data_IF_273107894470
#
_entry.id   IF_273107894470
#
_cell.length_a   1.000
_cell.length_b   1.000
_cell.length_c   1.000
_cell.angle_alpha   90.00
_cell.angle_beta   90.00
_cell.angle_gamma   90.00
#
_symmetry.space_group_name_H-M   'P 1'
#
loop_
_entity.id
_entity.type
_entity.pdbx_description
1 polymer ?
#
# COMPACT_ATOMS: atom_id res chain seq x y z
N UNK A 1 -7.63 -25.95 4.15
CA UNK A 1 -6.90 -25.92 2.82
C UNK A 1 -7.30 -24.91 2.31
N UNK A 2 -6.81 -23.63 1.58
CA UNK A 2 -7.05 -22.36 1.11
C UNK A 2 -7.61 -22.69 -0.11
N UNK A 3 -8.90 -22.32 -0.61
CA UNK A 3 -9.41 -22.49 -1.94
C UNK A 3 -9.59 -21.25 -2.18
N UNK A 4 -8.58 -20.91 -3.43
CA UNK A 4 -8.67 -19.85 -4.10
C UNK A 4 -10.26 -19.19 -5.39
N UNK A 5 -10.99 -20.56 -5.72
CA UNK A 5 -11.83 -20.52 -6.25
C UNK A 5 -12.76 -20.11 -5.94
N UNK A 6 -13.17 -20.41 -4.58
CA UNK A 6 -14.23 -20.19 -3.81
C UNK A 6 -13.86 -18.83 -2.56
N UNK A 7 -12.83 -18.38 -2.59
CA UNK A 7 -12.38 -17.38 -1.25
C UNK A 7 -12.95 -15.58 -1.93
N UNK A 8 -13.73 -15.09 -1.32
CA UNK A 8 -13.85 -13.74 -2.05
C UNK A 8 -12.74 -13.26 -0.95
N UNK A 9 -11.57 -11.91 -1.95
CA UNK A 9 -10.88 -11.65 -1.69
C UNK A 9 -11.20 -10.49 -0.76
N UNK A 10 -11.23 -11.21 0.46
CA UNK A 10 -11.23 -10.01 1.53
C UNK A 10 -10.24 -8.88 1.79
N UNK A 11 -8.99 -9.26 1.50
CA UNK A 11 -7.45 -8.38 2.20
C UNK A 11 -6.83 -8.80 0.83
N UNK A 12 -5.94 -7.79 0.24
CA UNK A 12 -5.01 -7.94 -0.93
C UNK A 12 -3.55 -7.59 0.03
N UNK A 13 -2.90 -8.53 -0.01
CA UNK A 13 -1.77 -7.88 -0.16
C UNK A 13 -0.41 -7.59 -1.45
N UNK A 14 0.25 -6.67 -1.62
CA UNK A 14 0.83 -6.48 -2.77
C UNK A 14 2.23 -6.06 -1.90
N UNK A 15 3.05 -6.88 -2.80
CA UNK A 15 5.04 -6.81 -2.15
C UNK A 15 5.63 -6.09 -3.52
N UNK A 16 6.30 -5.12 -3.32
CA UNK A 16 6.64 -4.45 -4.65
C UNK A 16 7.91 -3.40 -4.17
N UNK A 17 8.57 -2.69 -5.11
CA UNK A 17 9.58 -1.74 -4.74
C UNK A 17 8.87 -0.36 -4.23
N UNK A 18 9.70 0.31 -4.29
CA UNK A 18 9.39 1.89 -3.98
C UNK A 18 8.16 2.42 -4.90
N UNK A 19 9.31 2.42 -5.86
CA UNK A 19 8.52 3.20 -7.40
C UNK A 19 6.92 2.93 -7.66
N UNK A 20 7.08 1.52 -7.59
CA UNK A 20 5.42 0.60 -7.79
C UNK A 20 4.45 1.25 -6.95
N UNK A 21 4.74 0.83 -5.70
CA UNK A 21 4.12 1.71 -4.37
C UNK A 21 3.69 2.77 -4.53
N UNK A 22 4.38 3.88 -4.51
CA UNK A 22 3.92 5.17 -4.76
C UNK A 22 3.02 5.74 -5.72
N UNK A 23 3.12 4.64 -7.03
CA UNK A 23 2.03 4.81 -8.19
C UNK A 23 1.04 3.70 -7.90
N UNK A 24 1.40 3.41 -7.38
CA UNK A 24 -0.05 2.79 -6.46
C UNK A 24 -0.90 3.37 -5.75
N UNK A 25 -0.35 3.72 -4.49
CA UNK A 25 -1.12 4.66 -3.74
C UNK A 25 -1.38 6.22 -4.19
N UNK A 26 -0.80 6.26 -5.37
CA UNK A 26 -1.01 8.32 -6.18
C UNK A 26 -2.58 7.18 -6.74
N UNK A 27 -2.59 6.03 -7.13
CA UNK A 27 -3.82 5.85 -8.14
C UNK A 27 -4.98 5.50 -7.12
N UNK A 28 -4.41 4.70 -5.85
CA UNK A 28 -5.87 4.65 -4.84
C UNK A 28 -6.05 5.70 -4.24
N UNK A 29 -5.32 6.66 -4.20
CA UNK A 29 -5.93 7.94 -3.26
C UNK A 29 -6.24 8.67 -3.99
N UNK A 30 -6.37 9.15 -5.67
CA UNK A 30 -7.03 9.93 -6.47
C UNK A 30 -5.38 11.02 -6.22
N UNK A 31 -4.54 10.74 -5.97
CA UNK A 31 -3.13 11.62 -6.41
C UNK A 31 -2.22 11.72 -8.08
N UNK A 32 -2.47 12.91 -8.01
CA UNK A 32 -1.52 13.40 -9.09
C UNK A 32 -0.21 12.43 -9.57
N UNK A 33 -0.18 11.72 -10.62
CA UNK A 33 1.39 10.89 -10.92
C UNK A 33 2.34 12.01 -11.39
N UNK A 34 3.61 11.66 -10.66
CA UNK A 34 4.17 12.39 -11.91
C UNK A 34 6.14 11.30 -11.97
N UNK A 35 6.57 11.78 -12.77
CA UNK A 35 7.57 10.64 -12.33
C UNK A 35 8.68 10.44 -11.53
N UNK A 36 8.66 11.56 -10.67
CA UNK A 36 9.24 11.22 -9.14
C UNK A 36 8.16 11.46 -8.31
N UNK A 37 7.59 10.50 -8.48
CA UNK A 37 6.01 10.49 -7.35
C UNK A 37 6.79 9.94 -5.44
N UNK A 38 7.73 8.83 -6.21
CA UNK A 38 8.28 7.76 -5.12
C UNK A 38 9.08 8.75 -4.38
N UNK A 39 9.66 10.25 -4.22
CA UNK A 39 10.13 10.98 -3.66
C UNK A 39 9.13 11.81 -2.92
N UNK A 40 7.82 11.73 -3.51
CA UNK A 40 6.69 12.24 -2.47
C UNK A 40 5.65 11.27 -0.98
N UNK A 41 5.98 9.97 -1.29
CA UNK A 41 5.43 8.69 -1.08
C UNK A 41 6.55 7.90 -1.07
N UNK A 42 7.67 8.10 -0.01
CA UNK A 42 8.67 7.31 0.05
C UNK A 42 8.92 6.38 0.91
N UNK A 43 8.20 4.90 0.96
CA UNK A 43 8.24 3.86 1.52
C UNK A 43 9.49 3.44 1.95
N UNK A 44 9.59 3.32 2.99
CA UNK A 44 11.08 2.46 3.93
C UNK A 44 10.95 1.19 3.83
N UNK A 45 12.49 0.37 3.39
CA UNK A 45 12.22 -0.65 3.50
C UNK A 45 11.49 -1.73 4.56
N UNK A 46 10.75 -3.03 3.64
CA UNK A 46 9.58 -3.28 4.41
C UNK A 46 8.60 -2.61 4.84
N UNK A 47 8.42 -1.32 4.79
CA UNK A 47 7.60 -0.51 5.13
C UNK A 47 5.85 -0.48 4.91
N UNK A 48 5.14 -1.11 5.83
CA UNK A 48 3.46 -1.33 5.63
C UNK A 48 3.08 -0.35 5.11
N UNK A 49 2.26 -0.41 4.35
CA UNK A 49 0.93 0.76 4.36
C UNK A 49 -0.46 0.22 4.16
N UNK A 50 -1.09 0.52 4.89
CA UNK A 50 -2.63 0.10 4.86
C UNK A 50 -3.75 0.67 3.95
N UNK A 51 -4.19 0.21 2.81
CA UNK A 51 -5.36 1.10 2.29
C UNK A 51 -6.63 0.73 2.86
N UNK A 52 -7.97 1.04 3.43
CA UNK A 52 -9.19 0.41 3.40
C UNK A 52 -10.27 0.66 2.13
N UNK A 53 -10.32 0.18 1.41
CA UNK A 53 -11.97 -0.09 0.48
C UNK A 53 -13.10 0.06 0.77
N UNK A 54 -14.10 1.14 0.62
CA UNK A 54 -15.43 0.89 0.45
C UNK A 54 -16.40 1.24 -0.89
N UNK A 55 -17.68 0.03 -0.44
CA UNK A 55 -17.88 0.50 -1.88
C UNK A 55 -18.77 1.14 -2.24
N UNK A 56 -18.94 2.01 -2.98
CA UNK A 56 -20.29 3.22 -2.91
C UNK A 56 -20.92 2.78 -4.25
N UNK A 57 -22.26 2.23 -4.64
CA UNK A 57 -22.61 1.80 -5.81
C UNK A 57 -22.00 0.82 -6.54
N UNK A 58 -21.53 1.35 -7.83
CA UNK A 58 -20.26 0.02 -8.70
C UNK A 58 -18.92 0.20 -8.14
N UNK A 59 -18.63 1.90 -7.17
CA UNK A 59 -17.09 1.46 -7.18
C UNK A 59 -16.38 1.01 -5.84
N UNK A 60 -15.66 1.37 -5.47
CA UNK A 60 -14.32 1.41 -4.19
C UNK A 60 -14.20 3.33 -3.97
N UNK A 61 -14.14 3.64 -3.22
CA UNK A 61 -13.48 4.96 -2.50
C UNK A 61 -11.90 4.21 -1.69
N UNK A 62 -10.80 4.66 -1.59
CA UNK A 62 -9.78 4.03 -1.04
C UNK A 62 -9.76 5.26 0.34
N UNK A 63 -9.08 4.39 1.28
CA UNK A 63 -8.25 5.80 2.21
C UNK A 63 -7.16 5.37 2.83
N UNK A 64 -6.27 6.08 3.19
CA UNK A 64 -5.15 5.50 3.82
C UNK A 64 -5.59 5.39 5.39
N UNK A 65 -5.16 4.00 5.92
CA UNK A 65 -5.21 3.45 7.54
C UNK A 65 -3.94 4.12 8.20
N UNK A 66 -2.61 3.59 7.46
CA UNK A 66 -1.25 3.42 8.01
C UNK A 66 -0.55 3.58 6.71
N UNK A 67 0.17 4.50 6.88
CA UNK A 67 1.18 4.68 5.56
C UNK A 67 3.10 4.53 6.63
N UNK A 68 3.58 3.60 5.93
CA UNK A 68 5.01 3.31 6.14
C UNK A 68 5.72 2.61 7.21
N UNK A 69 4.30 1.81 8.13
CA UNK A 69 4.59 1.38 9.28
C UNK A 69 6.00 0.06 9.54
N UNK A 70 7.36 0.41 10.05
CA UNK A 70 8.52 -0.59 10.06
C UNK A 70 8.15 -0.19 11.88
N UNK A 71 7.22 -0.52 12.11
CA UNK A 71 7.40 -0.70 14.58
C UNK A 71 7.57 -2.34 14.47
N UNK A 72 7.05 -2.85 13.76
CA UNK A 72 7.34 -4.63 13.95
C UNK A 72 8.74 -4.53 12.85
N UNK A 73 9.41 -3.66 12.81
CA UNK A 73 11.54 -4.40 12.87
C UNK A 73 11.90 -3.65 14.09
N UNK A 74 12.97 -4.74 14.43
CA UNK A 74 13.45 -4.75 15.56
C UNK A 74 14.11 -3.80 15.79
N UNK A 75 15.41 -3.69 14.61
CA UNK A 75 16.44 -3.06 15.00
C UNK A 75 16.20 -1.30 13.99
N UNK A 76 17.27 -0.04 14.48
CA UNK A 76 16.95 0.89 13.86
C UNK A 76 17.48 1.07 12.30
N UNK A 77 18.73 0.10 12.55
CA UNK A 77 19.69 0.04 11.41
C UNK A 77 18.60 -0.69 9.81
N UNK A 78 17.38 -1.49 10.45
CA UNK A 78 16.82 -2.19 9.34
C UNK A 78 15.71 -1.39 8.76
N UNK A 79 15.65 -0.07 9.89
CA UNK A 79 14.33 1.49 9.41
C UNK A 79 14.95 2.07 8.11
N UNK A 80 15.38 1.93 7.28
CA UNK A 80 15.94 2.47 5.71
C UNK A 80 15.16 2.90 5.11
N UNK A 81 15.15 3.45 4.00
CA UNK A 81 14.23 3.65 2.84
C UNK A 81 15.19 3.19 1.89
#
# INVERSE_FOLDING_TARGET
>A
MFNLTESKIEKLLIISHAGTMSALLSYFLDLDLFPWTWRKYLPRHAGHTTLKSSQISSGHFFRLKEFNNVTFLNSEEEKTY
#
